data_IF_949687810976
#
_entry.id   IF_949687810976
#
_cell.length_a   1.000
_cell.length_b   1.000
_cell.length_c   1.000
_cell.angle_alpha   90.00
_cell.angle_beta   90.00
_cell.angle_gamma   90.00
#
_symmetry.space_group_name_H-M   'P 1'
#
loop_
_entity.id
_entity.type
_entity.pdbx_description
1 polymer ?
#
# COMPACT_ATOMS: atom_id res chain seq x y z
N UNK A 1 -14.86 -16.37 16.90
CA UNK A 1 -15.12 -15.46 18.02
C UNK A 1 -14.07 -14.77 18.62
N UNK A 2 -13.17 -15.36 19.09
CA UNK A 2 -11.82 -14.64 19.70
C UNK A 2 -11.00 -13.35 18.09
N UNK A 3 -10.69 -14.72 17.26
CA UNK A 3 -10.25 -13.95 15.92
C UNK A 3 -10.67 -12.90 15.82
N UNK A 4 -11.86 -12.82 15.47
CA UNK A 4 -12.80 -11.56 14.67
C UNK A 4 -12.80 -10.56 15.85
N UNK A 5 -13.08 -10.62 17.23
CA UNK A 5 -12.50 -9.58 18.44
C UNK A 5 -11.76 -9.19 18.11
N UNK A 6 -10.17 -9.40 18.01
CA UNK A 6 -8.82 -9.00 18.09
C UNK A 6 -8.70 -8.40 16.36
N UNK A 7 -9.07 -8.81 15.81
CA UNK A 7 -9.20 -8.07 14.78
C UNK A 7 -9.79 -6.60 14.47
N UNK A 8 -11.00 -7.02 15.13
CA UNK A 8 -11.98 -5.56 15.19
C UNK A 8 -10.64 -4.51 15.88
N UNK A 9 -10.13 -4.76 16.91
CA UNK A 9 -9.39 -4.56 18.09
C UNK A 9 -8.21 -3.42 17.17
N UNK A 10 -7.33 -4.38 16.63
CA UNK A 10 -6.48 -4.28 16.19
C UNK A 10 -6.81 -2.91 14.94
N UNK A 11 -8.07 -3.33 14.01
CA UNK A 11 -8.34 -2.14 13.41
C UNK A 11 -8.63 -1.05 13.89
N UNK A 12 -9.66 -0.89 14.80
CA UNK A 12 -9.76 0.36 15.53
C UNK A 12 -8.85 0.81 16.10
N UNK A 13 -7.65 0.38 16.67
CA UNK A 13 -6.67 0.88 17.00
C UNK A 13 -5.62 1.36 15.84
N UNK A 14 -5.32 0.81 14.63
CA UNK A 14 -4.40 1.21 13.67
C UNK A 14 -4.89 2.42 13.00
N UNK A 15 -6.74 2.56 12.86
CA UNK A 15 -7.29 3.40 12.68
C UNK A 15 -7.16 5.00 13.11
N UNK A 16 -6.52 4.68 14.78
CA UNK A 16 -6.40 6.32 15.28
C UNK A 16 -5.39 6.87 15.04
N UNK A 17 -5.22 8.36 15.22
CA UNK A 17 -4.19 9.09 14.80
C UNK A 17 -2.91 8.74 15.54
N UNK A 18 -1.81 8.98 15.08
CA UNK A 18 -0.35 9.23 15.89
C UNK A 18 0.12 10.15 15.74
N UNK A 19 0.54 10.83 16.92
CA UNK A 19 1.36 12.02 16.69
C UNK A 19 2.87 11.82 17.89
N UNK A 20 3.69 12.59 16.74
CA UNK A 20 5.13 12.85 17.08
C UNK A 20 5.57 14.42 17.56
N UNK A 21 5.99 14.30 18.92
CA UNK A 21 6.30 16.16 18.81
C UNK A 21 7.95 16.41 18.59
N UNK A 22 8.02 17.42 17.71
CA UNK A 22 9.31 17.53 17.48
C UNK A 22 9.27 18.99 16.86
N UNK A 23 10.48 19.43 18.02
CA UNK A 23 10.42 20.88 17.60
C UNK A 23 9.49 22.05 17.99
N UNK A 24 8.68 21.06 19.05
CA UNK A 24 7.82 22.34 19.82
C UNK A 24 6.32 21.96 18.81
N UNK A 25 6.69 21.76 17.68
CA UNK A 25 5.36 20.72 16.74
C UNK A 25 5.02 19.38 16.88
N UNK A 26 3.21 19.35 16.67
CA UNK A 26 2.72 17.91 16.46
C UNK A 26 2.86 17.55 15.04
N UNK A 27 3.45 15.99 14.83
CA UNK A 27 3.51 15.78 13.57
C UNK A 27 2.96 14.38 13.40
N UNK A 28 2.03 14.48 12.18
CA UNK A 28 1.36 13.11 12.02
C UNK A 28 1.96 12.63 10.69
N UNK A 29 1.35 11.27 9.81
CA UNK A 29 1.70 11.19 8.72
C UNK A 29 1.78 11.78 7.20
N UNK A 30 0.28 12.76 7.78
CA UNK A 30 -0.30 13.36 6.49
C UNK A 30 0.50 15.02 6.35
N UNK A 31 0.80 15.28 7.40
CA UNK A 31 1.27 16.41 7.32
C UNK A 31 3.27 15.99 7.37
N UNK A 32 3.92 14.95 7.28
CA UNK A 32 4.76 15.14 7.33
C UNK A 32 4.95 14.50 5.87
N UNK A 33 4.25 13.44 5.41
CA UNK A 33 4.18 13.44 3.61
C UNK A 33 4.01 14.90 2.55
N UNK A 34 3.13 16.07 3.25
CA UNK A 34 3.06 16.76 2.89
C UNK A 34 4.27 18.13 2.97
N UNK A 35 5.37 18.12 3.97
CA UNK A 35 6.06 18.62 4.25
C UNK A 35 7.49 18.57 4.09
N UNK A 36 7.54 17.13 4.04
CA UNK A 36 8.44 16.17 3.60
C UNK A 36 9.77 16.87 2.91
N UNK A 37 9.53 16.85 1.72
CA UNK A 37 10.23 17.34 0.30
C UNK A 37 10.97 19.02 1.20
N UNK A 38 10.54 19.93 1.94
CA UNK A 38 10.74 20.98 2.33
C UNK A 38 11.95 20.93 3.53
N UNK A 39 11.87 19.31 3.89
CA UNK A 39 12.67 19.45 5.41
C UNK A 39 14.01 18.75 5.83
N UNK A 40 14.72 18.80 6.28
CA UNK A 40 15.91 17.98 6.71
C UNK A 40 16.02 16.80 6.57
N UNK A 41 16.59 15.60 6.11
CA UNK A 41 16.20 14.48 5.74
C UNK A 41 16.21 13.51 6.94
N UNK A 42 17.30 14.08 7.94
CA UNK A 42 17.51 13.30 9.47
C UNK A 42 15.99 13.58 9.95
N UNK A 43 15.48 14.72 10.05
CA UNK A 43 14.42 14.97 10.46
C UNK A 43 12.83 14.16 10.24
N UNK A 44 12.70 14.30 8.85
CA UNK A 44 11.80 13.48 8.49
C UNK A 44 11.85 11.83 8.99
N UNK A 45 12.85 11.48 8.70
CA UNK A 45 13.25 9.74 9.38
C UNK A 45 12.78 9.87 11.29
N UNK A 46 13.58 10.82 11.79
CA UNK A 46 13.03 11.21 13.59
C UNK A 46 11.77 10.93 13.52
N UNK A 47 10.89 12.07 12.83
CA UNK A 47 9.33 12.55 12.83
C UNK A 47 8.48 10.38 12.25
N UNK A 48 8.92 10.69 11.46
CA UNK A 48 8.40 9.26 11.47
C UNK A 48 8.71 8.09 12.09
N UNK A 49 10.21 7.44 12.50
CA UNK A 49 10.24 6.67 13.09
C UNK A 49 9.64 6.54 14.86
N UNK A 50 9.35 7.82 15.23
CA UNK A 50 8.48 8.28 16.02
C UNK A 50 6.99 8.40 16.29
N UNK A 51 6.71 8.54 15.16
CA UNK A 51 5.35 7.77 14.56
C UNK A 51 5.08 6.46 14.94
N UNK A 52 5.87 5.93 13.79
CA UNK A 52 5.20 4.83 13.74
C UNK A 52 5.80 3.70 15.35
N UNK A 53 6.68 4.26 16.03
CA UNK A 53 6.92 3.59 17.21
C UNK A 53 5.41 3.94 18.38
N UNK A 54 5.38 5.03 18.11
CA UNK A 54 3.80 5.01 19.05
C UNK A 54 2.55 3.84 18.23
N UNK A 55 2.43 4.27 17.14
CA UNK A 55 1.80 3.02 16.78
C UNK A 55 1.96 1.65 16.84
N UNK A 56 3.53 1.21 16.80
CA UNK A 56 3.50 -0.22 17.21
C UNK A 56 3.71 -0.32 18.76
N UNK A 57 3.38 0.36 19.46
CA UNK A 57 3.42 0.52 21.16
C UNK A 57 1.72 -0.03 21.10
N UNK A 58 1.15 0.97 20.27
CA UNK A 58 -0.29 0.63 20.61
C UNK A 58 -1.40 -0.41 20.23
N UNK A 59 -0.78 -1.04 19.20
CA UNK A 59 -0.97 -2.60 18.25
C UNK A 59 -0.34 -3.33 18.83
N UNK A 60 0.98 -3.80 19.03
CA UNK A 60 1.86 -4.39 19.28
C UNK A 60 1.64 -5.71 19.67
N UNK A 61 0.74 -5.22 21.45
CA UNK A 61 0.09 -6.74 22.25
C UNK A 61 -1.13 -7.57 20.96
N UNK A 62 -1.77 -6.67 20.78
CA UNK A 62 -3.20 -7.05 20.18
C UNK A 62 -2.76 -7.80 18.59
N UNK A 63 -1.54 -7.47 17.89
CA UNK A 63 -1.22 -7.97 16.89
C UNK A 63 -0.53 -9.75 17.29
N UNK A 64 0.20 -9.28 18.53
CA UNK A 64 1.13 -10.77 18.89
C UNK A 64 -0.16 -11.85 19.31
N UNK A 65 -0.92 -11.26 20.23
CA UNK A 65 -1.94 -12.62 20.73
C UNK A 65 -2.84 -13.09 19.09
N UNK A 66 -2.96 -12.14 18.39
CA UNK A 66 -4.06 -12.41 17.16
C UNK A 66 -3.23 -13.43 16.29
N UNK A 67 -1.93 -13.52 16.40
CA UNK A 67 -0.59 -14.00 15.57
C UNK A 67 -0.72 -15.64 16.27
N UNK A 68 -0.94 -15.47 17.85
CA UNK A 68 -0.88 -16.89 18.39
C UNK A 68 -2.21 -18.02 18.33
N UNK A 69 -3.37 -16.74 18.20
CA UNK A 69 -4.71 -17.36 18.14
C UNK A 69 -4.89 -17.87 16.88
N UNK A 70 -4.57 -17.29 15.62
CA UNK A 70 -4.38 -17.76 14.34
C UNK A 70 -3.58 -18.89 14.34
N UNK A 71 -2.06 -19.37 14.86
CA UNK A 71 -1.87 -20.51 15.00
C UNK A 71 -2.42 -21.77 15.68
N UNK A 72 -3.27 -21.40 17.09
CA UNK A 72 -3.88 -22.43 18.02
C UNK A 72 -5.02 -22.92 16.67
N UNK A 73 -5.72 -21.89 15.67
CA UNK A 73 -6.39 -22.30 14.55
C UNK A 73 -5.49 -23.46 13.71
N UNK A 74 -4.70 -22.99 13.11
CA UNK A 74 -3.88 -23.90 12.45
C UNK A 74 -3.54 -25.27 12.78
N UNK A 75 -3.39 -24.96 14.06
CA UNK A 75 -2.88 -26.52 14.65
C UNK A 75 -4.21 -27.44 14.70
N UNK A 76 -6.03 -26.90 15.19
CA UNK A 76 -6.53 -27.35 15.59
C UNK A 76 -7.73 -27.89 14.08
N UNK A 77 -6.78 -27.28 12.89
CA UNK A 77 -7.20 -27.48 11.63
C UNK A 77 -6.54 -28.34 11.00
N UNK A 78 -4.96 -29.29 11.56
CA UNK A 78 -3.90 -29.95 11.45
C UNK A 78 -2.79 -29.78 10.64
N UNK A 79 -2.61 -28.14 10.78
CA UNK A 79 -1.26 -27.63 10.14
C UNK A 79 0.03 -27.31 11.19
N UNK A 80 0.79 -26.98 11.04
CA UNK A 80 1.88 -27.05 12.03
C UNK A 80 2.15 -25.23 12.31
N UNK A 81 1.52 -24.37 11.43
CA UNK A 81 1.19 -23.38 11.65
C UNK A 81 0.47 -22.22 10.61
N UNK A 82 0.23 -20.97 11.01
CA UNK A 82 -0.51 -20.46 10.25
C UNK A 82 -0.70 -20.15 8.86
N UNK A 83 0.62 -19.81 8.58
CA UNK A 83 1.40 -19.80 7.19
C UNK A 83 0.46 -20.82 6.05
N UNK A 84 0.68 -22.25 6.45
CA UNK A 84 0.26 -23.08 5.68
C UNK A 84 -0.98 -23.35 5.69
N UNK A 85 -1.93 -22.88 6.92
CA UNK A 85 -3.31 -23.05 7.26
C UNK A 85 -4.16 -21.75 6.27
N UNK A 86 -3.57 -20.75 6.07
CA UNK A 86 -3.62 -19.99 5.18
C UNK A 86 -3.50 -20.11 3.78
N UNK A 87 -2.62 -20.49 3.15
CA UNK A 87 -1.88 -20.76 2.08
C UNK A 87 -3.29 -22.07 0.93
N UNK A 88 -3.69 -22.94 2.44
CA UNK A 88 -4.63 -23.61 1.82
C UNK A 88 -5.93 -23.44 1.97
N UNK A 89 -6.25 -23.00 3.04
CA UNK A 89 -7.64 -22.95 3.79
C UNK A 89 -8.29 -21.85 3.12
N UNK A 90 -7.08 -20.89 3.65
CA UNK A 90 -7.88 -19.05 3.67
C UNK A 90 -7.90 -18.40 2.15
N UNK A 91 -6.71 -18.42 1.81
CA UNK A 91 -6.24 -18.11 0.43
C UNK A 91 -6.23 -18.96 -1.09
N UNK A 92 -6.68 -20.52 -0.43
CA UNK A 92 -7.18 -21.33 -1.70
C UNK A 92 -5.80 -21.23 -2.74
N UNK A 93 -4.71 -21.36 -2.71
CA UNK A 93 -4.00 -21.32 -3.26
C UNK A 93 -3.58 -22.65 -4.17
N UNK A 94 -3.63 -22.87 -5.20
CA UNK A 94 -2.53 -23.98 -5.71
C UNK A 94 -1.46 -24.14 -5.69
N UNK A 95 -0.53 -23.67 -5.21
CA UNK A 95 0.63 -23.91 -4.80
C UNK A 95 1.32 -23.62 -3.37
N UNK A 96 2.14 -24.30 -2.60
CA UNK A 96 3.00 -24.24 -1.41
C UNK A 96 4.08 -23.60 -1.02
N UNK A 97 3.72 -23.17 0.36
CA UNK A 97 5.16 -22.03 0.84
C UNK A 97 6.23 -22.33 0.62
N UNK A 98 6.57 -23.52 0.29
CA UNK A 98 7.93 -24.37 -0.20
C UNK A 98 8.43 -24.17 -2.13
N UNK A 99 7.69 -24.23 -2.43
CA UNK A 99 6.92 -23.51 -4.08
C UNK A 99 7.27 -21.77 -3.69
N UNK A 100 6.56 -20.84 -3.50
CA UNK A 100 6.69 -19.66 -2.60
C UNK A 100 8.46 -19.63 -2.29
N UNK A 101 8.73 -20.36 -1.74
CA UNK A 101 10.32 -19.52 -0.85
C UNK A 101 11.19 -20.05 -2.03
N UNK A 102 11.19 -21.24 -2.84
CA UNK A 102 12.19 -21.82 -4.11
C UNK A 102 11.94 -20.09 -4.95
N UNK A 103 10.85 -20.11 -5.46
CA UNK A 103 10.12 -19.09 -6.69
C UNK A 103 10.87 -18.00 -6.43
N UNK A 104 11.58 -17.08 -4.97
CA UNK A 104 12.00 -16.27 -4.37
C UNK A 104 13.26 -16.54 -4.41
N UNK A 105 14.10 -17.47 -4.12
CA UNK A 105 15.08 -17.64 -4.26
C UNK A 105 15.77 -17.77 -5.92
N UNK A 106 14.88 -17.69 -6.81
CA UNK A 106 15.23 -17.83 -8.37
C UNK A 106 14.86 -16.28 -8.96
N UNK A 107 13.93 -15.36 -7.78
CA UNK A 107 13.72 -14.32 -8.05
C UNK A 107 15.36 -13.42 -7.68
N UNK A 108 15.30 -13.40 -6.74
CA UNK A 108 16.36 -13.45 -5.67
C UNK A 108 17.79 -13.60 -6.76
N UNK A 109 17.83 -15.01 -7.44
CA UNK A 109 19.04 -15.16 -8.41
C UNK A 109 18.94 -14.29 -9.94
N UNK A 110 17.79 -14.41 -10.09
CA UNK A 110 17.74 -14.04 -11.93
C UNK A 110 17.20 -12.42 -11.94
N UNK A 111 16.29 -11.88 -11.05
CA UNK A 111 15.62 -10.83 -11.46
C UNK A 111 16.26 -9.87 -10.77
N UNK A 112 16.52 -9.81 -9.48
CA UNK A 112 17.58 -9.00 -8.52
C UNK A 112 18.91 -8.25 -8.77
N UNK A 113 19.54 -8.98 -10.02
CA UNK A 113 20.36 -8.45 -10.52
C UNK A 113 20.55 -7.31 -11.77
N UNK A 114 19.43 -8.18 -12.09
CA UNK A 114 19.09 -7.44 -13.71
C UNK A 114 18.25 -6.08 -13.21
N UNK A 115 17.73 -5.80 -11.58
CA UNK A 115 16.94 -4.52 -11.45
C UNK A 115 18.36 -3.80 -11.21
N UNK A 116 19.40 -4.54 -10.36
CA UNK A 116 20.86 -3.61 -9.93
C UNK A 116 21.33 -2.86 -11.00
N UNK A 117 21.28 -4.01 -12.36
CA UNK A 117 21.53 -3.03 -13.66
C UNK A 117 20.95 -1.85 -13.91
N UNK A 118 19.23 -2.22 -14.21
CA UNK A 118 18.85 -1.27 -14.19
C UNK A 118 18.29 -0.37 -12.95
N UNK A 119 19.06 -0.09 -12.30
CA UNK A 119 18.84 1.23 -11.32
C UNK A 119 19.97 2.11 -11.79
N UNK A 120 21.23 1.51 -12.04
CA UNK A 120 22.27 2.57 -12.73
C UNK A 120 21.56 3.86 -13.74
N UNK A 121 20.84 3.00 -15.02
CA UNK A 121 20.15 3.59 -16.15
C UNK A 121 19.17 4.54 -15.82
N UNK A 122 18.47 3.93 -14.09
CA UNK A 122 17.29 4.62 -14.24
C UNK A 122 17.52 6.02 -13.01
N UNK A 123 19.19 5.89 -12.84
CA UNK A 123 19.69 7.02 -12.21
C UNK A 123 20.21 7.95 -13.18
N UNK A 124 20.12 7.85 -14.22
CA UNK A 124 20.33 8.46 -15.35
C UNK A 124 19.68 9.81 -15.78
N UNK A 125 20.29 10.93 -15.78
CA UNK A 125 20.20 12.28 -15.64
C UNK A 125 18.57 12.48 -16.53
N UNK A 126 18.71 11.51 -17.77
CA UNK A 126 17.40 11.87 -18.05
C UNK A 126 15.96 11.61 -17.43
N UNK A 127 16.10 10.30 -16.93
CA UNK A 127 15.10 9.28 -16.15
C UNK A 127 14.31 11.02 -14.27
N UNK A 128 16.03 11.33 -14.33
CA UNK A 128 15.48 12.27 -12.89
C UNK A 128 15.08 13.43 -13.17
N UNK A 129 15.62 13.80 -14.82
CA UNK A 129 14.53 14.88 -15.45
C UNK A 129 13.35 14.59 -15.52
N UNK A 130 12.67 13.76 -16.37
CA UNK A 130 11.45 13.62 -17.00
C UNK A 130 10.71 13.41 -15.59
N UNK A 131 11.34 12.76 -14.32
CA UNK A 131 10.49 12.57 -12.78
C UNK A 131 10.25 14.44 -12.69
N UNK A 132 11.47 14.95 -12.77
CA UNK A 132 11.08 16.52 -12.42
C UNK A 132 10.17 17.29 -13.10
N UNK A 133 10.45 17.08 -14.43
CA UNK A 133 9.66 17.61 -15.55
C UNK A 133 7.67 17.25 -15.20
N UNK A 134 7.76 16.24 -14.36
CA UNK A 134 6.40 15.62 -14.26
C UNK A 134 5.63 16.09 -13.03
N UNK A 135 6.86 16.90 -12.24
CA UNK A 135 6.04 17.60 -11.14
C UNK A 135 4.78 18.92 -11.60
N UNK A 136 4.20 19.08 -10.39
CA UNK A 136 2.99 19.86 -10.60
C UNK A 136 2.04 19.70 -11.66
N UNK A 137 2.23 18.69 -12.23
CA UNK A 137 0.93 18.20 -12.94
C UNK A 137 0.00 17.95 -11.64
N UNK A 138 -1.45 18.81 -11.94
CA UNK A 138 -2.69 18.54 -11.23
C UNK A 138 -3.29 16.96 -11.49
N UNK A 139 -3.03 16.07 -10.27
CA UNK A 139 -3.67 14.77 -10.15
C UNK A 139 -4.85 14.31 -11.17
N UNK A 140 -5.63 15.53 -10.92
CA UNK A 140 -7.11 15.18 -11.87
C UNK A 140 -7.03 15.44 -13.59
N UNK A 141 -5.84 16.11 -13.77
CA UNK A 141 -5.43 16.81 -15.07
C UNK A 141 -5.08 15.78 -15.68
N UNK A 142 -4.24 14.85 -15.14
CA UNK A 142 -3.68 13.18 -15.81
C UNK A 142 -4.70 12.83 -16.04
N UNK A 143 -5.66 12.18 -15.71
CA UNK A 143 -6.67 11.56 -15.88
C UNK A 143 -7.45 12.04 -17.29
N UNK A 144 -7.09 12.97 -17.40
CA UNK A 144 -7.87 13.78 -18.60
C UNK A 144 -7.09 13.50 -20.00
N UNK A 145 -5.49 13.87 -19.63
CA UNK A 145 -4.64 13.71 -20.36
C UNK A 145 -4.53 12.62 -21.22
N UNK A 146 -4.82 11.10 -20.14
CA UNK A 146 -4.46 10.08 -20.68
C UNK A 146 -5.36 9.35 -21.92
N UNK A 147 -6.49 10.24 -21.59
CA UNK A 147 -7.57 9.27 -22.74
C UNK A 147 -7.46 9.05 -24.15
N UNK A 148 -6.32 9.77 -25.40
CA UNK A 148 -6.10 9.43 -26.13
C UNK A 148 -5.05 8.39 -26.42
N UNK A 149 -4.36 8.10 -25.57
CA UNK A 149 -2.91 7.23 -25.22
C UNK A 149 -4.04 5.57 -24.56
N UNK A 150 -5.21 5.75 -23.87
CA UNK A 150 -5.79 4.93 -23.55
C UNK A 150 -6.61 4.10 -25.06
N UNK A 151 -7.08 4.86 -25.81
CA UNK A 151 -8.12 4.81 -27.08
C UNK A 151 -7.02 3.48 -27.98
N UNK A 152 -5.45 4.34 -28.17
CA UNK A 152 -4.27 3.63 -28.94
C UNK A 152 -4.28 2.21 -28.23
N UNK A 153 -4.30 1.95 -27.09
CA UNK A 153 -4.13 0.59 -26.53
C UNK A 153 -5.42 -0.08 -26.91
N UNK A 154 -6.59 0.45 -26.21
CA UNK A 154 -7.82 -0.27 -26.55
C UNK A 154 -8.88 0.76 -26.20
N UNK A 155 -9.85 0.91 -27.46
CA UNK A 155 -11.16 1.71 -27.27
C UNK A 155 -11.87 1.59 -25.66
N UNK A 156 -11.55 0.24 -25.44
CA UNK A 156 -12.84 -0.06 -23.79
C UNK A 156 -12.26 0.76 -23.08
N UNK A 157 -10.90 0.43 -22.60
CA UNK A 157 -10.29 1.74 -21.70
C UNK A 157 -10.78 3.01 -21.62
N UNK A 158 -10.18 3.39 -23.00
CA UNK A 158 -10.90 5.08 -22.83
C UNK A 158 -12.33 4.98 -22.54
N UNK A 159 -13.39 4.31 -22.99
CA UNK A 159 -14.75 4.37 -22.48
C UNK A 159 -15.00 4.17 -20.92
N UNK A 160 -13.88 3.19 -20.67
CA UNK A 160 -14.07 3.48 -19.05
C UNK A 160 -13.29 4.27 -18.21
N UNK A 161 -12.18 4.83 -18.96
CA UNK A 161 -11.97 6.38 -18.54
C UNK A 161 -13.41 7.45 -18.16
N UNK A 162 -13.51 7.40 -19.61
CA UNK A 162 -14.62 8.52 -19.63
C UNK A 162 -16.19 8.25 -18.74
N UNK A 163 -16.17 7.16 -18.59
CA UNK A 163 -17.17 6.45 -17.36
C UNK A 163 -16.27 6.86 -16.02
N UNK A 164 -15.22 6.88 -15.64
CA UNK A 164 -14.82 7.51 -14.35
C UNK A 164 -14.76 8.77 -14.33
N UNK A 165 -14.39 9.54 -15.67
CA UNK A 165 -14.66 11.01 -15.51
C UNK A 165 -16.37 11.67 -15.02
N UNK A 166 -16.74 10.91 -16.28
CA UNK A 166 -18.34 11.63 -16.08
C UNK A 166 -19.14 11.32 -14.40
N UNK A 167 -18.73 9.97 -13.84
CA UNK A 167 -19.38 9.83 -12.63
C UNK A 167 -18.78 10.04 -11.38
N UNK A 168 -17.09 10.87 -11.73
CA UNK A 168 -16.21 11.18 -10.25
C UNK A 168 -16.06 9.97 -9.77
N UNK A 169 -15.59 9.06 -10.50
CA UNK A 169 -15.08 7.24 -9.73
C UNK A 169 -13.89 7.74 -9.24
N UNK A 170 -13.06 8.84 -9.11
CA UNK A 170 -11.86 8.91 -8.50
C UNK A 170 -11.69 10.08 -7.72
N UNK A 171 -10.45 10.32 -6.53
CA UNK A 171 -10.90 10.94 -5.56
C UNK A 171 -9.38 11.05 -5.39
N UNK A 172 -8.18 12.14 -6.03
CA UNK A 172 -6.51 12.39 -6.19
C UNK A 172 -6.37 13.15 -5.52
N UNK A 173 -7.51 13.99 -5.04
CA UNK A 173 -6.73 15.29 -4.13
C UNK A 173 -6.11 15.17 -3.09
N UNK A 174 -4.51 15.38 -2.48
CA UNK A 174 -4.27 15.47 -1.07
C UNK A 174 -5.17 16.52 -0.10
N UNK A 175 -5.41 15.79 1.14
CA UNK A 175 -6.11 16.54 2.50
C UNK A 175 -5.79 15.85 3.78
N UNK A 176 -5.09 16.61 4.67
CA UNK A 176 -5.32 16.14 5.78
C UNK A 176 -6.05 15.31 6.66
N UNK A 177 -7.03 15.07 5.98
CA UNK A 177 -8.51 13.98 6.51
C UNK A 177 -8.54 13.32 5.55
N UNK A 178 -7.76 12.57 4.98
CA UNK A 178 -7.91 11.62 4.32
C UNK A 178 -6.90 10.17 4.81
N UNK A 179 -7.30 9.43 4.06
CA UNK A 179 -6.52 8.41 4.36
C UNK A 179 -5.16 7.75 3.98
N UNK A 180 -4.28 8.22 4.49
CA UNK A 180 -2.51 8.32 3.33
C UNK A 180 -2.58 6.53 2.85
N UNK A 181 -3.01 6.65 2.14
CA UNK A 181 -3.52 5.27 1.11
C UNK A 181 -3.76 5.16 -0.29
N UNK A 182 -3.51 4.50 -1.38
CA UNK A 182 -4.65 4.53 -2.32
C UNK A 182 -5.11 2.94 -2.28
N UNK A 183 -6.67 3.08 -2.63
CA UNK A 183 -7.03 1.94 -3.04
C UNK A 183 -8.32 1.93 -4.25
N UNK A 184 -8.24 0.64 -4.72
CA UNK A 184 -9.75 0.53 -5.30
C UNK A 184 -10.84 -0.16 -4.97
N UNK A 185 -11.78 0.20 -4.92
CA UNK A 185 -13.04 -0.66 -4.59
C UNK A 185 -13.67 -0.77 -5.73
N UNK A 186 -14.15 -2.32 -5.64
CA UNK A 186 -15.16 -3.00 -6.96
C UNK A 186 -16.19 -3.03 -6.47
N UNK A 187 -16.94 -1.87 -7.31
CA UNK A 187 -18.24 -1.50 -7.59
C UNK A 187 -19.19 -2.79 -8.40
N UNK A 188 -19.13 -3.83 -7.39
CA UNK A 188 -19.66 -5.19 -7.77
C UNK A 188 -21.80 -4.89 -7.94
N UNK A 189 -22.08 -4.41 -7.16
CA UNK A 189 -23.55 -4.46 -7.30
C UNK A 189 -23.85 -3.01 -8.31
N UNK A 190 -23.59 -2.73 -8.85
CA UNK A 190 -23.88 -1.83 -10.12
C UNK A 190 -24.20 -2.84 -11.00
N UNK A 191 -25.29 -2.95 -12.03
CA UNK A 191 -26.23 -3.83 -12.94
C UNK A 191 -25.46 -3.18 -14.60
N UNK A 192 -24.70 -2.36 -13.99
CA UNK A 192 -24.11 -1.30 -15.76
C UNK A 192 -22.97 -1.79 -15.85
N UNK A 193 -22.20 -2.47 -15.05
CA UNK A 193 -21.25 -3.59 -15.65
C UNK A 193 -19.80 -3.32 -15.33
N UNK A 194 -18.89 -3.13 -14.77
CA UNK A 194 -17.25 -3.19 -14.58
C UNK A 194 -17.05 -4.89 -14.00
#
# INVERSE_FOLDING_TARGET
>A
AKENSLEQEYEQLSSEEFYYEYDGEEWDLNRLNMEADEMDHDAVIEIYQGICKQRNDAVGEVFVELVDVRNEIAKLNGYDNYAEYAYDAVYVRDYTLDETRDLLKEIRKHVVPVMADMKDVLNDTDYMRLYSEGQGIESTSIIEQIGPYLEEIDPELKDTQEHFLKYRLYDMDTSQNKANTAFTMRLSYFKDGF
#
